data_IF_710009982530
#
_entry.id   IF_710009982530
#
_cell.length_a   1.000
_cell.length_b   1.000
_cell.length_c   1.000
_cell.angle_alpha   90.00
_cell.angle_beta   90.00
_cell.angle_gamma   90.00
#
_symmetry.space_group_name_H-M   'P 1'
#
loop_
_entity.id
_entity.type
_entity.pdbx_description
1 polymer ?
#
# COMPACT_ATOMS: atom_id res chain seq x y z
N UNK A 1 -3.29 20.48 0.01
CA UNK A 1 -3.17 19.40 0.93
C UNK A 1 -4.42 19.70 2.05
N UNK A 2 -5.57 19.17 2.07
CA UNK A 2 -6.75 19.78 3.11
C UNK A 2 -6.27 19.35 4.29
N UNK A 3 -6.80 20.25 5.20
CA UNK A 3 -7.10 20.06 6.53
C UNK A 3 -7.98 18.90 6.86
N UNK A 4 -7.78 18.75 8.52
CA UNK A 4 -8.09 18.05 8.77
C UNK A 4 -10.02 17.94 9.22
N UNK A 5 -10.26 18.42 9.57
CA UNK A 5 -11.72 19.46 9.02
C UNK A 5 -12.31 19.35 7.63
N UNK A 6 -11.28 19.63 6.65
CA UNK A 6 -12.24 19.56 5.49
C UNK A 6 -12.33 17.76 4.82
N UNK A 7 -11.61 17.22 5.52
CA UNK A 7 -11.03 15.77 5.27
C UNK A 7 -12.32 15.05 6.22
N UNK A 8 -12.34 15.52 7.65
CA UNK A 8 -13.88 14.62 8.02
C UNK A 8 -14.95 15.40 6.86
N UNK A 9 -15.06 16.44 6.78
CA UNK A 9 -16.33 16.79 5.79
C UNK A 9 -16.40 16.06 4.43
N UNK A 10 -15.14 15.71 4.18
CA UNK A 10 -15.07 14.94 2.61
C UNK A 10 -15.92 13.44 3.32
N UNK A 11 -15.60 12.79 4.34
CA UNK A 11 -15.95 11.17 4.37
C UNK A 11 -17.40 11.51 4.80
N UNK A 12 -17.71 12.23 5.51
CA UNK A 12 -19.11 12.38 6.04
C UNK A 12 -20.04 13.27 4.43
N UNK A 13 -19.65 13.49 3.75
CA UNK A 13 -20.27 13.98 2.60
C UNK A 13 -20.40 12.72 1.70
N UNK A 14 -18.81 11.97 1.51
CA UNK A 14 -19.70 10.87 0.49
C UNK A 14 -20.26 9.61 0.94
N UNK A 15 -21.14 9.46 2.57
CA UNK A 15 -21.84 8.50 3.01
C UNK A 15 -22.98 9.46 3.05
N UNK A 16 -23.35 10.93 2.35
CA UNK A 16 -24.46 11.51 2.87
C UNK A 16 -25.20 11.60 3.72
N UNK A 17 -24.33 11.97 4.88
CA UNK A 17 -24.72 11.77 6.22
C UNK A 17 -24.67 13.74 6.26
N UNK A 18 -26.00 13.97 7.02
CA UNK A 18 -25.69 15.07 7.65
C UNK A 18 -24.83 15.50 8.73
N UNK A 19 -24.43 16.63 8.75
CA UNK A 19 -23.24 17.11 10.49
C UNK A 19 -24.20 16.88 11.70
N UNK A 20 -25.15 16.95 11.83
CA UNK A 20 -26.14 16.44 13.10
C UNK A 20 -26.27 14.81 13.25
N UNK A 21 -26.04 14.08 12.44
CA UNK A 21 -26.42 12.49 12.23
C UNK A 21 -24.45 12.12 12.74
N UNK A 22 -23.95 12.77 11.90
CA UNK A 22 -22.64 12.32 12.43
C UNK A 22 -21.89 12.94 13.82
N UNK A 23 -22.56 13.73 14.22
CA UNK A 23 -21.72 14.44 15.32
C UNK A 23 -22.49 13.24 16.55
N UNK A 24 -23.68 12.84 16.02
CA UNK A 24 -24.21 11.87 17.25
C UNK A 24 -23.63 10.48 16.87
N UNK A 25 -23.26 10.53 16.24
CA UNK A 25 -22.38 9.18 16.25
C UNK A 25 -21.10 9.07 16.72
N UNK A 26 -20.23 10.66 16.80
CA UNK A 26 -19.23 11.17 17.44
C UNK A 26 -19.55 11.12 18.94
N UNK A 27 -21.01 11.21 19.35
CA UNK A 27 -20.78 11.89 20.64
C UNK A 27 -21.09 13.36 20.87
N UNK A 28 -21.23 13.91 19.96
CA UNK A 28 -20.98 15.32 20.10
C UNK A 28 -22.25 15.88 19.01
N UNK A 29 -22.54 17.39 19.38
CA UNK A 29 -23.52 17.67 18.64
C UNK A 29 -23.27 18.23 17.29
N UNK A 30 -24.14 18.63 16.37
CA UNK A 30 -24.21 18.94 15.06
C UNK A 30 -23.68 20.24 14.78
N UNK A 31 -23.51 21.25 15.54
CA UNK A 31 -22.57 22.70 15.77
C UNK A 31 -21.26 22.50 16.07
N UNK A 32 -21.07 21.46 17.15
CA UNK A 32 -19.75 20.77 17.50
C UNK A 32 -19.17 20.38 15.80
N UNK A 33 -19.25 19.10 15.33
CA UNK A 33 -19.36 18.81 14.01
C UNK A 33 -19.04 19.42 12.68
N UNK A 34 -20.16 20.92 13.06
CA UNK A 34 -19.28 21.91 12.02
C UNK A 34 -18.16 23.12 12.73
N UNK A 35 -17.77 23.06 13.87
CA UNK A 35 -16.69 23.11 14.21
C UNK A 35 -15.76 22.64 14.28
N UNK A 36 -15.73 21.19 13.84
CA UNK A 36 -14.83 20.33 13.54
C UNK A 36 -14.40 20.78 11.73
N UNK A 37 -14.91 20.45 10.93
CA UNK A 37 -14.68 20.66 9.57
C UNK A 37 -14.95 22.20 8.96
N UNK A 38 -14.61 23.51 9.76
CA UNK A 38 -14.33 24.38 9.57
C UNK A 38 -13.08 24.83 10.41
N UNK A 39 -12.20 23.71 11.14
CA UNK A 39 -11.00 23.73 11.86
C UNK A 39 -11.24 24.78 12.89
N UNK A 40 -12.42 24.97 13.10
CA UNK A 40 -12.69 26.10 14.77
C UNK A 40 -12.41 25.26 16.21
N UNK A 41 -12.27 24.19 16.08
CA UNK A 41 -12.16 23.54 16.97
C UNK A 41 -11.12 22.43 16.37
N UNK A 42 -10.54 21.39 17.27
CA UNK A 42 -10.00 19.87 16.99
C UNK A 42 -10.59 18.96 17.31
N UNK A 43 -11.47 17.94 16.78
CA UNK A 43 -11.34 16.53 17.10
C UNK A 43 -10.78 16.05 18.02
N UNK A 44 -11.01 15.09 18.88
CA UNK A 44 -10.56 14.74 20.06
C UNK A 44 -10.79 13.37 19.44
N UNK A 45 -9.23 12.74 20.08
CA UNK A 45 -9.27 10.76 20.38
C UNK A 45 -10.77 10.27 20.24
N UNK A 46 -10.83 10.74 21.17
CA UNK A 46 -12.67 9.80 21.81
C UNK A 46 -13.77 9.80 20.67
N UNK A 47 -13.79 11.24 19.86
CA UNK A 47 -14.74 11.15 19.15
C UNK A 47 -14.04 10.56 17.41
N UNK A 48 -12.94 10.69 16.93
CA UNK A 48 -12.13 10.05 16.31
C UNK A 48 -12.30 8.28 16.31
N UNK A 49 -12.56 7.61 17.74
CA UNK A 49 -12.30 6.66 17.79
C UNK A 49 -13.49 5.98 17.70
N UNK A 50 -14.98 6.80 17.97
CA UNK A 50 -16.29 6.61 18.37
C UNK A 50 -16.52 6.56 16.30
N UNK A 51 -16.50 7.54 15.61
CA UNK A 51 -16.44 7.64 13.89
C UNK A 51 -15.55 6.71 13.22
N UNK A 52 -14.85 6.07 13.84
CA UNK A 52 -14.03 5.07 12.68
C UNK A 52 -14.32 3.76 12.25
N UNK A 53 -15.58 3.37 12.75
CA UNK A 53 -16.16 2.53 11.90
C UNK A 53 -17.07 2.60 10.38
N UNK A 54 -17.14 3.94 10.97
CA UNK A 54 -18.11 4.84 9.49
C UNK A 54 -17.22 5.68 8.64
N UNK A 55 -15.93 5.61 9.02
CA UNK A 55 -15.16 6.77 7.87
C UNK A 55 -13.70 6.18 8.22
N UNK A 56 -12.92 6.80 7.24
CA UNK A 56 -11.84 6.13 7.27
C UNK A 56 -10.74 7.65 7.78
N UNK A 57 -10.66 7.00 9.39
CA UNK A 57 -9.80 7.59 10.30
C UNK A 57 -8.30 8.12 9.61
N UNK A 58 -7.75 6.63 9.02
CA UNK A 58 -6.53 7.09 8.90
C UNK A 58 -6.26 8.24 7.55
N UNK A 59 -7.06 8.33 6.40
CA UNK A 59 -7.32 9.27 6.07
C UNK A 59 -7.39 10.71 6.59
N UNK A 60 -8.55 10.64 7.40
CA UNK A 60 -9.24 12.27 8.10
C UNK A 60 -7.11 12.43 8.97
N UNK A 61 -6.88 11.25 9.15
CA UNK A 61 -5.19 12.13 10.25
C UNK A 61 -4.35 12.21 9.18
N UNK A 62 -4.00 11.37 7.92
CA UNK A 62 -2.96 11.44 7.15
C UNK A 62 -2.90 12.27 6.17
N UNK A 63 -4.18 11.92 5.65
CA UNK A 63 -4.58 12.56 4.20
C UNK A 63 -4.67 11.64 3.13
N UNK A 64 -3.72 10.34 3.26
CA UNK A 64 -3.88 8.98 2.88
C UNK A 64 -5.10 8.30 2.90
N UNK A 65 -5.45 7.61 1.34
CA UNK A 65 -7.17 7.51 1.63
C UNK A 65 -6.64 5.58 1.45
N UNK A 66 -7.89 4.47 2.48
CA UNK A 66 -7.59 3.12 1.93
C UNK A 66 -8.17 2.46 0.72
N UNK A 67 -8.87 3.58 0.11
CA UNK A 67 -9.61 3.35 -0.84
C UNK A 67 -8.36 2.83 -2.08
N UNK A 68 -7.51 3.02 -2.43
CA UNK A 68 -6.20 3.11 -2.90
C UNK A 68 -5.89 1.35 -2.76
N UNK A 69 -5.99 1.27 -1.71
CA UNK A 69 -5.50 -0.55 -1.33
C UNK A 69 -6.51 -1.55 -2.27
N UNK A 70 -7.69 -1.45 -2.16
CA UNK A 70 -9.33 -1.79 -2.23
C UNK A 70 -8.80 -1.81 -3.72
N UNK A 71 -8.42 -1.20 -4.38
CA UNK A 71 -8.53 -0.83 -5.36
C UNK A 71 -7.15 -1.99 -6.48
N UNK A 72 -6.02 -2.05 -5.48
CA UNK A 72 -4.88 -2.36 -6.10
C UNK A 72 -5.31 -4.11 -5.78
N UNK A 73 -5.95 -4.88 -4.66
CA UNK A 73 -5.90 -6.20 -4.60
C UNK A 73 -6.72 -6.72 -5.90
N UNK A 74 -7.73 -5.98 -6.11
CA UNK A 74 -9.13 -6.20 -7.68
C UNK A 74 -7.77 -6.32 -8.91
N UNK A 75 -6.88 -5.69 -9.39
CA UNK A 75 -6.40 -5.57 -9.84
C UNK A 75 -5.69 -6.34 -10.02
N UNK A 76 -4.56 -6.92 -9.21
CA UNK A 76 -4.01 -7.87 -8.86
C UNK A 76 -4.73 -9.33 -8.91
N UNK A 77 -5.95 -9.65 -8.49
CA UNK A 77 -6.37 -10.66 -8.81
C UNK A 77 -7.09 -10.43 -10.33
N UNK A 78 -7.14 -9.79 -10.69
CA UNK A 78 -7.57 -9.51 -12.08
C UNK A 78 -6.13 -10.49 -13.37
N UNK A 79 -5.72 -9.69 -12.89
CA UNK A 79 -4.13 -9.93 -13.81
C UNK A 79 -3.23 -11.66 -13.88
N UNK A 80 -4.00 -11.92 -12.61
CA UNK A 80 -3.33 -13.43 -12.55
C UNK A 80 -4.48 -14.73 -12.66
N UNK A 81 -5.49 -14.21 -13.12
CA UNK A 81 -6.23 -15.31 -13.56
C UNK A 81 -6.00 -15.56 -14.82
N UNK A 82 -5.43 -14.61 -15.61
CA UNK A 82 -5.07 -15.30 -17.33
C UNK A 82 -3.93 -16.61 -17.56
N UNK A 83 -3.51 -17.04 -16.39
CA UNK A 83 -2.14 -17.64 -15.84
C UNK A 83 -1.78 -19.44 -15.70
N UNK A 84 -3.04 -19.89 -15.52
CA UNK A 84 -2.81 -21.37 -14.51
C UNK A 84 -4.18 -22.40 -14.34
N UNK A 85 -4.25 -23.24 -14.55
CA UNK A 85 -5.36 -24.53 -14.85
C UNK A 85 -5.83 -24.87 -13.51
N UNK A 86 -5.11 -24.88 -12.69
CA UNK A 86 -5.80 -25.07 -11.12
C UNK A 86 -6.18 -24.07 -10.29
N UNK A 87 -7.07 -23.19 -10.38
CA UNK A 87 -7.63 -22.21 -9.71
C UNK A 87 -7.37 -22.26 -8.11
N UNK A 88 -8.20 -23.32 -7.66
CA UNK A 88 -8.41 -22.90 -6.03
C UNK A 88 -6.96 -23.03 -5.40
N UNK A 89 -5.91 -23.36 -5.88
CA UNK A 89 -4.60 -23.85 -5.07
C UNK A 89 -4.04 -22.21 -5.27
N UNK A 90 -4.07 -21.71 -6.30
CA UNK A 90 -3.21 -20.32 -6.65
C UNK A 90 -4.15 -19.43 -5.62
N UNK A 91 -5.27 -19.16 -6.14
CA UNK A 91 -5.97 -18.25 -4.86
C UNK A 91 -5.76 -18.59 -3.89
N UNK A 92 -6.02 -19.77 -2.79
CA UNK A 92 -5.51 -19.76 -1.49
C UNK A 92 -3.95 -18.94 -1.05
N UNK A 93 -3.11 -19.70 -2.44
CA UNK A 93 -1.52 -19.17 -1.56
C UNK A 93 -1.74 -17.57 -2.19
N UNK A 94 -2.33 -17.04 -2.90
CA UNK A 94 -1.78 -15.35 -3.09
C UNK A 94 -2.77 -14.97 -1.85
N UNK A 95 -3.85 -15.27 -1.32
CA UNK A 95 -4.77 -14.83 -0.17
C UNK A 95 -4.03 -14.75 0.65
N UNK A 96 -3.09 -15.75 1.05
CA UNK A 96 -2.76 -16.05 2.23
C UNK A 96 -1.66 -15.36 2.19
N UNK A 97 -0.90 -15.11 1.40
CA UNK A 97 0.34 -14.23 1.36
C UNK A 97 0.26 -12.51 1.16
N UNK A 98 -1.16 -12.26 0.36
CA UNK A 98 -1.55 -10.58 0.48
C UNK A 98 -2.33 -10.22 2.18
N UNK A 99 -2.72 -11.48 2.87
CA UNK A 99 -2.99 -11.21 4.14
C UNK A 99 -2.14 -11.63 4.83
N UNK A 100 -0.84 -12.21 4.44
CA UNK A 100 0.25 -12.02 5.54
C UNK A 100 0.75 -10.50 5.85
N UNK A 101 0.73 -10.18 4.22
CA UNK A 101 1.62 -8.98 3.71
C UNK A 101 0.66 -7.83 4.75
N UNK A 102 -0.85 -7.48 4.15
CA UNK A 102 -1.56 -7.21 5.22
C UNK A 102 -1.62 -6.88 7.17
N UNK A 103 -1.29 -7.90 7.27
CA UNK A 103 -0.90 -8.24 8.76
C UNK A 103 0.44 -7.23 8.64
N UNK A 104 1.20 -7.47 8.41
CA UNK A 104 2.50 -7.66 8.28
C UNK A 104 2.77 -5.91 8.05
N UNK A 105 1.82 -5.10 7.98
CA UNK A 105 1.92 -3.32 6.98
C UNK A 105 2.51 -3.22 5.90
N UNK A 106 2.93 -4.74 5.38
CA UNK A 106 3.76 -4.65 4.33
C UNK A 106 2.61 -4.38 2.63
N UNK A 107 2.84 -2.58 1.86
CA UNK A 107 1.91 -2.64 1.03
C UNK A 107 2.39 -3.05 -0.04
N UNK A 108 1.53 -3.99 -0.84
CA UNK A 108 2.43 -4.32 -2.29
C UNK A 108 2.03 -2.83 -3.18
N UNK A 109 3.04 -2.64 -3.89
CA UNK A 109 3.18 -1.07 -4.24
C UNK A 109 3.52 -1.90 -6.00
N UNK A 110 2.23 -1.80 -7.04
CA UNK A 110 2.53 -2.69 -8.52
C UNK A 110 3.55 -1.90 -9.04
N UNK A 111 3.51 -0.45 -9.16
CA UNK A 111 4.77 0.55 -10.02
C UNK A 111 6.14 -0.01 -9.50
N UNK A 112 6.47 -0.25 -7.91
CA UNK A 112 7.74 -0.61 -7.76
C UNK A 112 8.30 -2.20 -8.76
N UNK A 113 7.51 -3.50 -8.44
CA UNK A 113 7.54 -4.07 -8.77
C UNK A 113 7.46 -4.06 -10.38
N UNK A 114 6.45 -3.19 -10.73
CA UNK A 114 7.12 -3.08 -12.36
C UNK A 114 8.49 -2.35 -12.97
N UNK A 115 8.93 -1.53 -12.06
CA UNK A 115 9.67 -1.07 -12.03
C UNK A 115 11.07 -1.75 -12.01
N UNK A 116 11.09 -2.52 -10.98
CA UNK A 116 12.52 -3.76 -10.60
C UNK A 116 12.17 -4.92 -12.00
N UNK A 117 11.03 -5.24 -12.23
CA UNK A 117 11.14 -5.95 -13.41
C UNK A 117 11.40 -5.88 -14.67
N UNK A 118 11.32 -4.14 -14.83
CA UNK A 118 12.09 -3.75 -16.15
C UNK A 118 13.60 -3.51 -16.21
N UNK A 119 14.31 -3.06 -14.55
CA UNK A 119 15.35 -2.84 -14.71
C UNK A 119 16.27 -4.06 -14.57
N UNK A 120 15.31 -5.29 -13.96
CA UNK A 120 16.11 -6.70 -14.05
C UNK A 120 16.38 -7.02 -15.37
N UNK A 121 15.41 -6.91 -16.43
CA UNK A 121 15.97 -6.83 -17.68
C UNK A 121 16.67 -6.15 -18.48
N UNK A 122 17.18 -4.85 -18.19
CA UNK A 122 17.97 -3.99 -18.45
C UNK A 122 19.25 -5.07 -17.91
N UNK A 123 19.72 -6.00 -16.91
CA UNK A 123 20.96 -6.25 -16.60
C UNK A 123 21.39 -7.83 -17.17
N UNK A 124 21.98 -7.99 -17.92
CA UNK A 124 22.36 -9.20 -18.59
C UNK A 124 22.14 -10.57 -17.99
N UNK A 125 22.85 -10.75 -16.75
CA UNK A 125 23.62 -11.84 -15.54
C UNK A 125 21.93 -11.92 -14.96
N UNK A 126 20.73 -10.89 -14.69
CA UNK A 126 19.58 -11.27 -14.66
C UNK A 126 18.21 -11.41 -15.31
N UNK A 127 18.55 -11.22 -16.83
CA UNK A 127 17.97 -12.30 -17.70
C UNK A 127 18.52 -13.77 -17.92
N UNK A 128 19.29 -14.06 -17.65
CA UNK A 128 19.68 -15.56 -18.02
C UNK A 128 19.18 -16.55 -17.03
N UNK A 129 18.50 -15.95 -15.78
CA UNK A 129 18.04 -16.50 -14.56
C UNK A 129 17.07 -17.93 -14.95
N UNK A 130 17.09 -18.53 -14.43
CA UNK A 130 15.80 -19.63 -14.16
C UNK A 130 14.73 -18.63 -13.68
N UNK A 131 13.42 -19.19 -14.20
CA UNK A 131 11.85 -18.47 -13.94
C UNK A 131 11.84 -18.41 -11.97
N UNK A 132 12.31 -19.06 -11.66
CA UNK A 132 12.14 -19.46 -10.33
C UNK A 132 13.43 -18.77 -9.59
N UNK A 133 14.93 -18.69 -9.54
CA UNK A 133 15.55 -17.62 -9.04
C UNK A 133 15.81 -16.09 -9.50
N UNK A 134 14.62 -15.94 -10.67
CA UNK A 134 14.14 -14.56 -11.06
C UNK A 134 13.47 -13.68 -10.54
N UNK A 135 12.28 -15.29 -9.92
CA UNK A 135 11.50 -14.63 -9.41
C UNK A 135 11.83 -14.54 -7.94
N UNK A 136 13.18 -14.97 -7.07
CA UNK A 136 13.33 -15.22 -5.92
C UNK A 136 13.76 -13.69 -6.00
N UNK A 137 15.04 -13.13 -7.00
CA UNK A 137 15.83 -12.08 -7.06
C UNK A 137 14.79 -10.65 -7.22
N UNK A 138 13.62 -10.62 -7.91
CA UNK A 138 12.67 -10.05 -7.86
C UNK A 138 11.66 -9.55 -6.15
N UNK A 139 11.37 -10.27 -5.91
CA UNK A 139 10.95 -10.82 -4.48
C UNK A 139 11.90 -9.91 -3.17
N UNK A 140 13.57 -10.47 -3.53
CA UNK A 140 14.19 -9.91 -2.74
C UNK A 140 14.88 -8.51 -3.01
N UNK A 141 14.62 -8.02 -4.13
CA UNK A 141 14.91 -6.51 -4.30
C UNK A 141 13.65 -5.83 -4.27
N UNK A 142 12.62 -6.20 -4.34
CA UNK A 142 11.44 -5.28 -3.75
C UNK A 142 11.74 -5.22 -2.06
N UNK A 143 12.00 -6.37 -1.64
CA UNK A 143 11.91 -6.18 -0.09
C UNK A 143 12.95 -5.06 0.37
N UNK A 144 14.12 -5.63 -0.52
CA UNK A 144 15.34 -4.33 0.38
C UNK A 144 14.81 -2.71 -0.51
N UNK A 145 14.46 -2.67 -1.28
CA UNK A 145 13.82 -1.40 -1.63
C UNK A 145 12.99 -0.50 -1.01
N UNK A 146 11.97 -1.32 -0.56
CA UNK A 146 10.47 -1.10 0.30
C UNK A 146 11.85 -1.01 1.80
N UNK A 147 12.24 -1.58 2.01
CA UNK A 147 12.88 -1.29 3.40
C UNK A 147 13.80 0.13 3.53
N UNK A 148 14.21 0.26 2.15
CA UNK A 148 14.97 1.39 2.95
C UNK A 148 14.25 2.58 2.52
N UNK A 149 13.29 2.79 2.18
CA UNK A 149 12.50 3.77 2.47
C UNK A 149 11.53 3.74 3.70
N UNK A 150 11.26 4.65 4.35
CA UNK A 150 10.61 5.02 5.80
C UNK A 150 9.17 4.78 5.99
N UNK A 151 8.85 5.24 4.59
CA UNK A 151 7.18 4.83 4.25
C UNK A 151 7.00 4.74 3.14
N UNK A 152 5.47 4.68 2.92
CA UNK A 152 5.41 4.20 1.07
C UNK A 152 5.16 5.86 0.31
N UNK A 153 5.30 6.83 0.70
CA UNK A 153 4.94 8.09 0.51
C UNK A 153 6.64 8.45 0.19
N UNK A 154 7.59 8.08 0.71
CA UNK A 154 8.92 8.34 0.08
C UNK A 154 9.32 7.37 -1.05
N UNK A 155 8.45 6.89 -1.54
CA UNK A 155 9.37 5.34 -2.71
C UNK A 155 9.43 6.27 -4.06
N UNK A 156 8.93 7.66 -4.08
CA UNK A 156 9.37 8.42 -4.87
C UNK A 156 10.33 8.66 -5.07
N UNK A 157 11.45 8.45 -3.76
CA UNK A 157 12.66 9.34 -4.09
C UNK A 157 14.28 7.67 -4.15
N UNK A 158 13.40 7.13 -4.37
CA UNK A 158 14.29 5.89 -5.05
C UNK A 158 14.18 5.84 -6.54
N UNK A 159 15.16 6.05 -7.15
CA UNK A 159 15.78 5.67 -8.72
C UNK A 159 16.04 4.96 -9.16
N UNK A 160 15.91 4.79 -10.69
CA UNK A 160 16.40 3.43 -10.83
C UNK A 160 17.86 2.73 -10.90
N UNK A 161 18.73 3.64 -10.45
CA UNK A 161 20.08 3.30 -10.38
C UNK A 161 20.05 2.67 -8.86
N UNK A 162 19.40 3.06 -7.66
CA UNK A 162 19.20 2.45 -6.38
C UNK A 162 19.06 0.97 -6.58
N UNK A 163 17.62 0.80 -7.63
CA UNK A 163 17.07 -0.57 -8.06
C UNK A 163 18.26 -1.54 -8.56
N UNK A 164 18.72 -1.08 -9.61
CA UNK A 164 20.00 -1.72 -10.59
C UNK A 164 21.06 -1.99 -9.29
N UNK A 165 21.23 -1.22 -8.40
CA UNK A 165 22.30 -1.44 -7.52
C UNK A 165 22.31 -2.63 -6.73
N UNK A 166 20.72 -2.61 -6.63
CA UNK A 166 20.79 -3.85 -5.42
C UNK A 166 19.87 -5.14 -6.52
N UNK A 167 19.57 -4.94 -7.25
CA UNK A 167 19.95 -6.28 -8.52
C UNK A 167 21.22 -6.88 -8.80
N UNK A 168 22.24 -5.62 -9.06
CA UNK A 168 23.47 -6.35 -9.19
C UNK A 168 24.29 -6.73 -8.21
N UNK A 169 24.03 -6.80 -6.83
CA UNK A 169 24.54 -6.81 -5.64
C UNK A 169 23.97 -8.30 -5.45
N UNK A 170 22.53 -8.55 -5.48
CA UNK A 170 21.86 -9.71 -5.28
C UNK A 170 22.42 -11.17 -6.25
N UNK A 171 22.22 -10.53 -7.58
CA UNK A 171 23.42 -10.99 -9.01
C UNK A 171 24.39 -11.59 -8.16
N UNK A 172 25.49 -10.78 -7.90
CA UNK A 172 27.07 -11.40 -7.53
C UNK A 172 26.80 -11.92 -6.58
N UNK A 173 26.28 -12.02 -5.45
CA UNK A 173 26.15 -12.77 -4.60
C UNK A 173 25.18 -14.38 -4.73
N UNK A 174 24.38 -14.26 -5.57
CA UNK A 174 23.94 -15.59 -6.08
C UNK A 174 25.23 -16.42 -6.98
N UNK A 175 25.88 -15.75 -7.05
CA UNK A 175 27.12 -16.29 -8.22
C UNK A 175 28.47 -16.84 -7.30
N UNK A 176 28.53 -15.93 -6.29
CA UNK A 176 29.79 -16.63 -5.56
C UNK A 176 29.45 -17.87 -4.86
N UNK A 177 28.12 -18.41 -4.26
CA UNK A 177 27.55 -18.75 -3.93
C UNK A 177 27.40 -20.91 -4.59
N UNK A 178 28.32 -20.44 -5.78
CA UNK A 178 27.94 -21.52 -6.63
C UNK A 178 29.35 -22.06 -6.87
N UNK A 179 30.55 -21.01 -6.73
CA UNK A 179 32.07 -21.62 -6.51
C UNK A 179 32.69 -22.10 -5.56
N UNK A 180 32.10 -22.56 -4.37
CA UNK A 180 32.02 -23.10 -3.18
C UNK A 180 31.57 -24.24 -2.75
#
# INVERSE_FOLDING_TARGET
>A
MGTIGTRIRKEREQLGFSQSYMGALGGVTGKTQGKYERDERRPDADYLAAVAHVIDIKYVITGESSVTQQSQESIIEAQLKEKSGDENKVDQAISSVVHGMQRAQMYFVPELLSVITREADNIETAKELTADVRAELLVKTYTIIYTMVPNEQSLHEVTQEDVRGVIRLLCRFNHQGKQS
#
